data_IF_728738354930
#
_entry.id   IF_728738354930
#
_cell.length_a   1.000
_cell.length_b   1.000
_cell.length_c   1.000
_cell.angle_alpha   90.00
_cell.angle_beta   90.00
_cell.angle_gamma   90.00
#
_symmetry.space_group_name_H-M   'P 1'
#
loop_
_entity.id
_entity.type
_entity.pdbx_description
1 polymer ?
#
# COMPACT_ATOMS: atom_id res chain seq x y z
N UNK A 1 5.18 -9.83 10.62
CA UNK A 1 3.63 -8.56 10.68
C UNK A 1 4.40 -7.70 10.27
N UNK A 2 5.41 -7.44 8.61
CA UNK A 2 6.01 -6.36 8.58
C UNK A 2 5.06 -5.12 8.09
N UNK A 3 3.44 -5.37 7.81
CA UNK A 3 2.70 -4.40 7.39
C UNK A 3 2.18 -4.10 8.80
N UNK A 4 1.97 -4.79 10.12
CA UNK A 4 1.17 -4.52 10.77
C UNK A 4 1.07 -3.25 11.70
N UNK A 5 2.39 -1.99 10.97
CA UNK A 5 2.51 -1.01 11.76
C UNK A 5 1.45 0.16 11.03
N UNK A 6 2.12 -0.40 9.42
CA UNK A 6 0.85 0.68 8.53
C UNK A 6 -0.37 0.07 8.92
N UNK A 7 -1.03 -1.18 8.90
CA UNK A 7 -2.25 -1.42 9.26
C UNK A 7 -2.75 -0.79 10.69
N UNK A 8 -1.99 -0.95 12.02
CA UNK A 8 -2.41 0.12 12.43
C UNK A 8 -2.50 1.47 12.92
N UNK A 9 -2.19 1.96 11.77
CA UNK A 9 -2.14 3.93 11.69
C UNK A 9 -0.87 3.98 11.81
N UNK A 10 -0.24 2.85 12.69
CA UNK A 10 1.03 3.79 13.64
C UNK A 10 2.40 3.61 13.08
N UNK A 11 2.44 4.31 11.89
CA UNK A 11 3.78 4.21 10.97
C UNK A 11 4.74 5.14 10.98
N UNK A 12 6.16 5.01 11.05
CA UNK A 12 6.70 5.97 10.76
C UNK A 12 7.61 5.89 9.45
N UNK A 13 8.41 6.82 8.50
CA UNK A 13 9.18 6.88 7.80
C UNK A 13 10.00 5.88 7.48
N UNK A 14 10.83 5.31 8.52
CA UNK A 14 11.68 3.92 8.35
C UNK A 14 10.71 2.96 8.31
N UNK A 15 9.31 2.21 9.02
CA UNK A 15 8.88 1.39 8.75
C UNK A 15 8.14 1.91 7.67
N UNK A 16 7.70 3.02 7.07
CA UNK A 16 7.32 2.36 5.16
C UNK A 16 8.43 2.39 4.44
N UNK A 17 9.14 3.01 4.55
CA UNK A 17 10.27 2.55 3.90
C UNK A 17 11.15 1.56 3.70
N UNK A 18 10.88 0.68 4.72
CA UNK A 18 11.17 -0.76 4.81
C UNK A 18 9.98 -1.69 4.23
N UNK A 19 8.75 -1.11 4.51
CA UNK A 19 7.90 -1.74 3.68
C UNK A 19 7.79 -1.49 1.77
N UNK A 20 8.31 -0.33 1.82
CA UNK A 20 8.31 -0.09 0.30
C UNK A 20 9.55 -0.69 -0.46
N UNK A 21 10.69 -0.96 0.23
CA UNK A 21 12.20 -1.84 0.22
C UNK A 21 11.81 -3.17 -0.32
N UNK A 22 10.43 -3.36 0.49
CA UNK A 22 10.35 -5.05 0.37
C UNK A 22 9.38 -5.41 -0.87
N UNK A 23 8.20 -4.10 -1.47
CA UNK A 23 7.53 -4.34 -1.92
C UNK A 23 8.00 -4.06 -3.61
N UNK A 24 9.09 -2.75 -3.80
CA UNK A 24 9.90 -2.68 -4.88
C UNK A 24 10.32 -3.84 -4.61
N UNK A 25 10.50 -4.79 -5.80
CA UNK A 25 11.07 -5.72 -5.88
C UNK A 25 12.25 -5.95 -6.98
N UNK A 26 11.91 -4.94 -8.14
CA UNK A 26 13.16 -4.45 -8.96
C UNK A 26 14.43 -3.48 -8.45
N UNK A 27 13.98 -2.94 -7.42
CA UNK A 27 15.10 -1.77 -6.55
C UNK A 27 14.87 -0.77 -7.90
N UNK A 28 14.05 -0.25 -8.43
CA UNK A 28 13.92 0.69 -9.33
C UNK A 28 13.38 2.20 -8.35
N UNK A 29 13.27 2.18 -6.87
CA UNK A 29 12.70 3.00 -6.19
C UNK A 29 11.18 3.22 -6.67
N UNK A 30 10.91 2.78 -7.25
CA UNK A 30 8.89 2.83 -7.97
C UNK A 30 8.53 1.26 -7.42
N UNK A 31 7.01 1.79 -7.14
CA UNK A 31 6.06 0.70 -7.14
C UNK A 31 5.40 0.68 -8.27
N UNK A 32 5.14 -0.45 -8.78
CA UNK A 32 4.50 -0.61 -10.31
C UNK A 32 3.16 -1.55 -9.89
N UNK A 33 1.89 -1.67 -10.41
CA UNK A 33 1.21 -2.29 -10.45
C UNK A 33 0.96 -3.58 -9.97
N UNK A 34 2.14 -4.49 -10.49
CA UNK A 34 2.34 -5.87 -10.33
C UNK A 34 2.61 -6.27 -8.98
N UNK A 35 3.85 -5.05 -8.37
CA UNK A 35 4.41 -4.95 -6.96
C UNK A 35 3.36 -4.66 -5.84
N UNK A 36 2.24 -4.34 -6.61
CA UNK A 36 1.12 -3.48 -5.69
C UNK A 36 -0.02 -4.46 -5.70
N UNK A 37 -0.16 -5.59 -6.47
CA UNK A 37 -0.88 -6.21 -6.88
C UNK A 37 -0.50 -8.06 -5.52
N UNK A 38 0.90 -7.66 -5.76
CA UNK A 38 1.49 -8.83 -4.79
C UNK A 38 1.38 -8.23 -3.13
N UNK A 39 1.71 -7.12 -2.94
CA UNK A 39 1.29 -6.66 -1.70
C UNK A 39 -0.14 -7.25 -1.25
N UNK A 40 -1.30 -6.64 -2.12
CA UNK A 40 -2.21 -7.18 -1.77
C UNK A 40 -3.14 -8.18 -1.71
N UNK A 41 -2.47 -8.88 -2.00
CA UNK A 41 -2.36 -10.58 -2.19
C UNK A 41 -1.82 -10.98 -1.12
N UNK A 42 -0.94 -10.24 -0.30
CA UNK A 42 -0.02 -10.94 0.45
C UNK A 42 -1.06 -10.34 2.06
N UNK A 43 -1.53 -9.15 1.70
CA UNK A 43 -2.33 -8.70 2.69
C UNK A 43 -3.90 -9.62 2.50
N UNK A 44 -4.02 -10.51 2.10
CA UNK A 44 -5.42 -11.49 1.71
C UNK A 44 -6.60 -10.68 1.18
N UNK A 45 -6.32 -9.85 0.29
CA UNK A 45 -7.14 -8.94 0.02
C UNK A 45 -7.37 -9.29 -1.23
N UNK A 46 -8.25 -9.85 -2.16
CA UNK A 46 -8.40 -10.55 -3.41
C UNK A 46 -9.00 -8.72 -4.09
N UNK A 47 -8.09 -7.52 -4.30
CA UNK A 47 -8.77 -6.61 -4.86
C UNK A 47 -8.69 -7.25 -6.33
N UNK A 48 -9.81 -6.44 -7.33
CA UNK A 48 -9.42 -7.28 -8.59
C UNK A 48 -8.31 -5.58 -8.94
N UNK A 49 -7.22 -6.32 -10.14
CA UNK A 49 -6.66 -5.47 -10.74
C UNK A 49 -7.16 -4.26 -11.03
N UNK A 50 -8.16 -4.57 -11.65
CA UNK A 50 -9.30 -3.34 -12.14
C UNK A 50 -9.31 -1.92 -11.17
N UNK A 51 -9.20 -2.23 -9.65
CA UNK A 51 -9.23 -1.45 -8.78
C UNK A 51 -7.83 -0.54 -8.27
N UNK A 52 -6.72 -1.78 -8.02
CA UNK A 52 -5.20 -1.31 -8.00
C UNK A 52 -5.16 -0.35 -9.28
N UNK A 53 -5.41 -0.91 -10.62
CA UNK A 53 -4.90 -0.08 -11.52
C UNK A 53 -5.53 1.48 -11.14
N UNK A 54 -6.83 1.51 -10.80
CA UNK A 54 -7.41 2.83 -10.42
C UNK A 54 -7.13 3.97 -9.52
N UNK A 55 -6.76 3.25 -8.38
CA UNK A 55 -5.77 3.89 -7.19
C UNK A 55 -4.93 4.12 -7.66
N UNK A 56 -3.92 3.65 -8.24
CA UNK A 56 -3.02 3.75 -8.74
C UNK A 56 -2.80 4.96 -9.71
N UNK A 57 -3.43 5.40 -11.30
CA UNK A 57 -4.13 5.95 -11.45
C UNK A 57 -4.23 7.37 -11.09
N UNK A 58 -5.65 6.88 -9.88
CA UNK A 58 -5.50 8.87 -8.93
C UNK A 58 -4.22 8.73 -8.24
N UNK A 59 -3.47 8.57 -7.51
CA UNK A 59 -2.76 9.34 -7.16
C UNK A 59 -1.07 9.19 -7.83
N UNK A 60 -1.08 8.52 -8.90
CA UNK A 60 0.26 9.05 -9.60
C UNK A 60 -0.76 9.00 -11.26
N UNK A 61 0.56 9.91 -11.98
CA UNK A 61 -0.40 9.68 -13.33
C UNK A 61 1.03 9.23 -14.50
N UNK A 62 1.74 8.06 -13.99
CA UNK A 62 2.67 7.26 -14.96
C UNK A 62 1.99 5.88 -14.42
N UNK A 63 1.47 5.34 -13.39
CA UNK A 63 1.25 3.96 -13.06
C UNK A 63 2.45 3.72 -12.00
N UNK A 64 2.95 4.34 -11.34
CA UNK A 64 4.22 3.96 -10.44
C UNK A 64 4.16 5.14 -9.44
N UNK A 65 4.40 4.60 -7.99
CA UNK A 65 4.67 5.12 -6.99
C UNK A 65 5.86 5.60 -6.74
N UNK A 66 6.34 6.65 -6.19
CA UNK A 66 7.49 6.86 -5.42
C UNK A 66 7.44 6.94 -3.86
N UNK A 67 8.59 7.18 -3.43
CA UNK A 67 8.63 6.67 -1.85
C UNK A 67 7.20 7.78 -1.32
N UNK A 68 7.33 8.95 -1.72
CA UNK A 68 6.18 10.10 -1.30
C UNK A 68 4.76 10.02 -2.00
N UNK A 69 4.66 9.13 -2.95
CA UNK A 69 3.54 8.77 -3.37
C UNK A 69 2.81 7.66 -2.47
N UNK A 70 3.55 6.60 -2.13
CA UNK A 70 3.41 5.75 -1.36
C UNK A 70 2.85 6.23 0.25
N UNK A 71 3.54 7.45 0.80
CA UNK A 71 3.72 7.55 1.58
C UNK A 71 1.74 8.74 1.79
N UNK A 72 1.92 9.53 0.73
CA UNK A 72 0.29 9.60 0.60
C UNK A 72 -0.62 8.87 0.20
N UNK A 73 -0.42 7.81 -0.71
CA UNK A 73 -1.20 6.22 -0.59
C UNK A 73 -1.36 5.97 0.84
N UNK A 74 -0.94 5.44 1.97
CA UNK A 74 -0.32 5.16 3.25
C UNK A 74 -1.51 6.16 4.26
N UNK A 75 -1.21 7.28 3.96
CA UNK A 75 -1.67 8.68 4.72
C UNK A 75 -3.13 8.68 4.14
N UNK A 76 -3.57 8.79 2.72
CA UNK A 76 -5.03 8.66 2.31
C UNK A 76 -5.34 7.45 2.72
N UNK A 77 -6.92 7.82 2.88
CA UNK A 77 -8.06 6.92 3.90
C UNK A 77 -7.88 5.61 2.96
N UNK A 78 -7.81 5.85 1.70
CA UNK A 78 -7.45 4.22 1.14
C UNK A 78 -6.64 3.15 1.57
N UNK A 79 -5.79 3.37 2.14
CA UNK A 79 -4.89 2.44 2.48
C UNK A 79 -5.82 2.30 3.81
N UNK A 80 -6.36 3.13 4.79
CA UNK A 80 -7.15 2.36 5.88
C UNK A 80 -8.60 1.67 5.48
N UNK A 81 -8.98 2.13 3.98
CA UNK A 81 -9.76 1.07 3.93
C UNK A 81 -9.52 -0.49 3.29
N UNK A 82 -8.45 -0.36 2.45
CA UNK A 82 -7.66 -1.48 1.97
C UNK A 82 -6.84 -2.14 2.65
N UNK A 83 -5.89 -1.93 3.68
CA UNK A 83 -5.24 -2.74 4.90
C UNK A 83 -5.83 -2.82 5.79
N UNK A 84 -6.43 -1.96 6.63
CA UNK A 84 -7.23 -1.85 7.71
C UNK A 84 -8.46 -3.22 7.67
N UNK A 85 -8.96 -4.11 8.22
CA UNK A 85 -10.05 -4.76 7.93
C UNK A 85 -11.11 -3.81 8.48
N UNK A 86 -12.59 -3.92 8.30
CA UNK A 86 -13.76 -3.36 9.03
C UNK A 86 -13.25 -3.75 10.36
N UNK A 87 -12.66 -2.51 11.74
CA UNK A 87 -12.59 -2.70 12.84
C UNK A 87 -13.57 -2.91 12.87
N UNK A 88 -13.94 -4.65 13.45
CA UNK A 88 -14.97 -4.98 14.56
C UNK A 88 -15.29 -4.51 15.57
N UNK A 89 -16.04 -3.33 15.75
CA UNK A 89 -16.15 -2.52 17.06
C UNK A 89 -16.76 -3.76 18.28
N UNK A 90 -15.66 -4.23 18.70
CA UNK A 90 -16.06 -5.43 19.98
C UNK A 90 -16.15 -4.50 21.06
N UNK A 91 -17.36 -3.45 21.16
CA UNK A 91 -17.89 -2.90 22.42
C UNK A 91 -19.35 -2.76 22.01
#
# INVERSE_FOLDING_TARGET
ELLAPIITGQYNDHQLYQTFEKLDSNNDNYLDIEELENLLTIVGRLESIYEIERIVLQLTMRGKLDFEDFKRFISNGFARELLMPPYEDTN
#
